data_IF_837546165470
#
_entry.id   IF_837546165470
#
_cell.length_a   1.000
_cell.length_b   1.000
_cell.length_c   1.000
_cell.angle_alpha   90.00
_cell.angle_beta   90.00
_cell.angle_gamma   90.00
#
_symmetry.space_group_name_H-M   'P 1'
#
loop_
_entity.id
_entity.type
_entity.pdbx_description
1 polymer ?
#
# COMPACT_ATOMS: atom_id res chain seq x y z
N UNK A 1 12.62 4.38 -1.74
CA UNK A 1 11.22 5.22 -2.10
C UNK A 1 10.08 3.88 -1.43
N UNK A 2 9.14 4.78 -0.73
CA UNK A 2 8.18 4.40 0.52
C UNK A 2 7.24 4.43 -0.53
N UNK A 3 6.54 3.04 -0.57
CA UNK A 3 4.87 2.57 -0.66
C UNK A 3 4.35 1.95 0.32
N UNK A 4 2.90 2.30 0.08
CA UNK A 4 1.54 1.79 0.56
C UNK A 4 1.26 0.52 0.11
N UNK A 5 1.75 -0.78 0.83
CA UNK A 5 0.82 -1.81 0.44
C UNK A 5 -0.64 -2.39 0.71
N UNK A 6 -0.81 -2.82 -0.04
CA UNK A 6 -2.59 -3.24 0.43
C UNK A 6 -2.18 -4.75 0.51
N UNK A 7 -2.87 -5.64 1.83
CA UNK A 7 -2.73 -6.92 2.10
C UNK A 7 -4.09 -7.86 2.25
N UNK A 8 -4.47 -8.37 1.36
CA UNK A 8 -5.66 -9.38 1.63
C UNK A 8 -5.25 -10.19 3.05
N UNK A 9 -6.67 -10.09 3.98
CA UNK A 9 -6.08 -10.20 5.32
C UNK A 9 -6.39 -12.39 5.47
N UNK A 10 -6.90 -12.69 4.63
CA UNK A 10 -6.88 -13.86 4.50
C UNK A 10 -5.77 -14.99 3.68
N UNK A 11 -5.39 -14.01 3.23
CA UNK A 11 -4.01 -14.80 2.23
C UNK A 11 -2.56 -14.43 2.64
N UNK A 12 -2.50 -12.94 2.73
CA UNK A 12 -1.80 -12.23 3.52
C UNK A 12 -0.64 -11.53 2.01
N UNK A 13 -1.29 -12.00 1.03
CA UNK A 13 -0.86 -11.32 -0.70
C UNK A 13 -0.62 -10.03 -0.45
N UNK A 14 0.07 -9.43 -1.12
CA UNK A 14 0.12 -8.16 -1.66
C UNK A 14 -1.03 -7.73 -2.85
N UNK A 15 -2.17 -7.04 -2.78
CA UNK A 15 -2.89 -7.22 -3.85
C UNK A 15 -2.73 -5.56 -4.58
N UNK A 16 -2.43 -4.86 -4.21
CA UNK A 16 -1.97 -3.47 -4.40
C UNK A 16 -0.93 -2.59 -4.07
N UNK A 17 -0.48 -1.45 -4.62
CA UNK A 17 0.47 -0.81 -4.06
C UNK A 17 0.70 1.07 -4.69
N UNK A 18 0.74 1.62 -3.53
CA UNK A 18 0.69 3.08 -4.17
C UNK A 18 1.73 3.86 -3.68
N UNK A 19 1.79 4.65 -4.12
CA UNK A 19 3.76 5.56 -3.78
C UNK A 19 3.04 6.25 -2.37
N UNK A 20 2.00 6.82 -2.61
CA UNK A 20 1.64 7.83 -1.55
C UNK A 20 0.14 7.66 -0.77
N UNK A 21 -0.14 7.74 0.90
CA UNK A 21 -1.35 7.71 0.44
C UNK A 21 -2.41 7.98 0.24
N UNK A 22 -2.25 9.19 -0.14
CA UNK A 22 -3.54 10.27 -1.01
C UNK A 22 -4.02 9.77 -2.08
N UNK A 23 -3.38 9.19 -2.96
CA UNK A 23 -3.39 7.82 -3.44
C UNK A 23 -3.86 6.75 -3.91
N UNK A 24 -3.39 6.20 -2.56
CA UNK A 24 -4.05 4.79 -2.12
C UNK A 24 -5.68 5.20 -1.24
N UNK A 25 -5.74 6.18 -0.61
CA UNK A 25 -6.90 6.40 -0.11
C UNK A 25 -7.94 6.70 -1.35
N UNK A 26 -7.97 7.71 -2.51
CA UNK A 26 -8.65 8.21 -3.47
C UNK A 26 -9.12 6.64 -4.24
N UNK A 27 -8.00 5.97 -4.33
CA UNK A 27 -8.48 4.50 -4.96
C UNK A 27 -9.60 3.55 -4.15
N UNK A 28 -8.90 3.58 -2.94
CA UNK A 28 -10.35 2.98 -2.12
C UNK A 28 -11.61 3.64 -1.91
N UNK A 29 -11.27 4.86 -2.07
CA UNK A 29 -12.75 5.95 -1.45
C UNK A 29 -12.45 5.85 -0.39
N UNK A 30 -11.45 6.17 0.84
CA UNK A 30 -11.37 6.88 1.99
C UNK A 30 -10.96 7.92 2.20
N UNK A 31 -10.41 8.62 2.99
CA UNK A 31 -9.80 9.97 2.83
C UNK A 31 -8.31 9.38 3.84
N UNK A 32 -7.48 9.97 3.76
CA UNK A 32 -5.96 10.31 3.85
C UNK A 32 -5.70 9.56 5.56
N UNK A 33 -6.06 10.35 6.29
CA UNK A 33 -6.31 9.97 7.82
C UNK A 33 -6.42 8.53 8.09
N UNK A 34 -7.29 7.84 7.27
CA UNK A 34 -8.38 6.81 7.29
C UNK A 34 -6.76 5.60 7.46
N UNK A 35 -6.03 6.11 6.15
CA UNK A 35 -5.19 5.32 5.69
C UNK A 35 -3.87 5.23 6.33
N UNK A 36 -3.64 6.37 7.01
CA UNK A 36 -2.34 6.65 7.84
C UNK A 36 -2.65 5.68 9.60
N UNK A 37 -3.93 6.07 9.87
CA UNK A 37 -4.02 5.38 11.04
C UNK A 37 -4.15 3.94 11.26
N UNK A 38 -4.64 3.46 9.72
CA UNK A 38 -4.63 1.89 9.59
C UNK A 38 -2.92 1.59 9.49
N UNK A 39 -2.28 1.83 9.00
CA UNK A 39 -1.03 1.57 8.90
C UNK A 39 -0.14 1.92 10.87
N UNK A 40 -0.64 3.04 10.90
CA UNK A 40 -0.07 3.40 12.39
C UNK A 40 -0.53 2.13 13.42
N UNK A 41 -1.76 1.82 13.69
CA UNK A 41 -2.40 1.19 14.14
C UNK A 41 -2.13 -0.26 13.77
N UNK A 42 -1.51 -0.72 12.38
CA UNK A 42 -1.73 -2.32 12.26
C UNK A 42 -3.05 -2.86 11.93
N UNK A 43 -4.21 -1.38 11.73
CA UNK A 43 -5.44 -1.72 11.38
C UNK A 43 -5.80 -1.98 10.42
N UNK A 44 -7.20 -2.75 10.33
CA UNK A 44 -7.64 -2.74 8.91
C UNK A 44 -8.58 -1.73 8.70
N UNK A 45 -8.79 -1.28 6.78
CA UNK A 45 -9.59 -0.44 6.04
C UNK A 45 -10.37 -1.34 5.01
N UNK A 46 -11.21 -1.11 5.23
CA UNK A 46 -12.44 -1.87 4.28
C UNK A 46 -12.05 -3.07 3.95
N UNK A 47 -11.66 -4.04 5.38
CA UNK A 47 -11.29 -5.12 5.01
C UNK A 47 -9.80 -5.80 4.75
N UNK A 48 -8.88 -4.91 4.34
CA UNK A 48 -7.74 -5.03 3.92
C UNK A 48 -6.65 -4.25 5.41
N UNK A 49 -5.25 -5.36 5.25
CA UNK A 49 -4.51 -4.80 5.65
C UNK A 49 -3.35 -3.45 4.86
N UNK A 50 -3.04 -2.63 5.67
CA UNK A 50 -2.32 -1.47 5.16
C UNK A 50 -0.72 -1.86 5.96
N UNK A 51 0.01 -1.33 4.90
CA UNK A 51 1.71 -1.23 5.52
C UNK A 51 2.43 -0.06 4.65
N UNK A 52 3.46 0.30 5.53
CA UNK A 52 4.41 1.71 4.65
C UNK A 52 5.32 0.38 4.82
N UNK A 53 5.87 0.30 3.22
CA UNK A 53 7.33 -0.32 3.33
C UNK A 53 8.16 0.72 2.58
N UNK A 54 9.63 0.15 2.79
CA UNK A 54 10.76 1.19 1.78
C UNK A 54 10.86 -0.14 0.91
N UNK A 55 11.06 0.57 -0.36
CA UNK A 55 11.84 -0.64 -1.48
C UNK A 55 12.64 -0.03 -1.93
N UNK A 56 13.98 -0.23 -1.98
CA UNK A 56 15.49 0.20 -2.91
C UNK A 56 14.17 0.35 -4.03
N UNK A 57 15.03 1.75 -4.70
CA UNK A 57 15.16 2.63 -5.85
C UNK A 57 15.60 1.36 -7.02
N UNK A 58 16.26 0.68 -7.01
CA UNK A 58 16.66 -0.36 -7.84
C UNK A 58 15.72 -1.84 -8.30
N UNK A 59 15.33 -2.07 -6.93
CA UNK A 59 14.05 -3.50 -7.03
C UNK A 59 12.80 -2.40 -7.70
N UNK A 60 12.22 -1.19 -7.65
CA UNK A 60 11.17 -0.36 -8.12
C UNK A 60 11.23 -0.27 -9.82
N UNK A 61 12.36 0.14 -10.42
CA UNK A 61 12.85 -0.21 -11.58
C UNK A 61 12.72 -1.45 -12.23
N UNK A 62 13.65 -2.81 -11.58
CA UNK A 62 13.20 -4.07 -12.42
C UNK A 62 11.67 -4.23 -12.25
N UNK A 63 10.83 -4.29 -10.90
CA UNK A 63 9.49 -4.65 -11.28
C UNK A 63 9.01 -3.34 -12.02
N UNK A 64 9.10 -2.41 -12.45
CA UNK A 64 8.71 -1.86 -13.47
C UNK A 64 9.05 -2.15 -14.88
N UNK A 65 9.94 -2.74 -15.20
CA UNK A 65 10.54 -3.53 -16.53
C UNK A 65 9.69 -4.73 -16.57
N UNK A 66 9.83 -5.14 -15.52
CA UNK A 66 8.42 -6.36 -15.70
C UNK A 66 7.34 -6.18 -16.13
N UNK A 67 6.73 -5.58 -15.71
CA UNK A 67 5.47 -5.09 -15.71
C UNK A 67 4.81 -4.28 -17.09
N UNK A 68 5.95 -3.69 -17.60
CA UNK A 68 5.95 -2.66 -19.30
C UNK A 68 6.73 -3.74 -19.74
#
# INVERSE_FOLDING_TARGET
MKFIVQRDDNTNEIVNAWQSQKQCAEDIGVKAPAIAQAIKLHGRCKGYLFEKVEIPSEVVIDVIKQIA
#
